data_IF_910192629123
#
_entry.id   IF_910192629123
#
_cell.length_a   1.000
_cell.length_b   1.000
_cell.length_c   1.000
_cell.angle_alpha   90.00
_cell.angle_beta   90.00
_cell.angle_gamma   90.00
#
_symmetry.space_group_name_H-M   'P 1'
#
loop_
_entity.id
_entity.type
_entity.pdbx_description
1 polymer ?
#
# COMPACT_ATOMS: atom_id res chain seq x y z
N UNK A 1 -8.98 -8.67 25.76
CA UNK A 1 -8.21 -9.04 25.16
C UNK A 1 -8.43 -9.94 23.92
N UNK A 2 -8.99 -9.22 23.07
CA UNK A 2 -9.62 -10.10 21.96
C UNK A 2 -8.36 -10.07 20.72
N UNK A 3 -8.66 -11.90 20.97
CA UNK A 3 -7.42 -12.35 19.97
C UNK A 3 -7.68 -12.32 18.27
N UNK A 4 -8.33 -11.61 18.58
CA UNK A 4 -8.73 -11.51 16.96
C UNK A 4 -8.37 -9.75 16.49
N UNK A 5 -7.77 -9.19 16.85
CA UNK A 5 -6.99 -7.91 16.32
C UNK A 5 -5.68 -7.80 15.86
N UNK A 6 -5.19 -8.59 17.11
CA UNK A 6 -3.17 -9.24 16.88
C UNK A 6 -3.00 -9.81 15.26
N UNK A 7 -4.24 -10.74 15.24
CA UNK A 7 -4.15 -11.10 13.61
C UNK A 7 -4.05 -10.21 12.60
N UNK A 8 -5.11 -9.36 12.19
CA UNK A 8 -4.91 -8.16 11.61
C UNK A 8 -3.79 -7.70 11.65
N UNK A 9 -2.84 -7.27 12.33
CA UNK A 9 -2.16 -6.17 12.88
C UNK A 9 -0.70 -7.03 11.82
N UNK A 10 -0.49 -8.17 12.45
CA UNK A 10 0.30 -8.91 11.79
C UNK A 10 0.56 -8.72 10.52
N UNK A 11 -0.61 -9.53 9.64
CA UNK A 11 -1.10 -9.63 8.33
C UNK A 11 -1.19 -8.11 8.00
N UNK A 12 -1.01 -6.95 8.72
CA UNK A 12 -0.68 -5.31 8.04
C UNK A 12 0.90 -5.34 8.07
N UNK A 13 1.09 -5.72 9.29
CA UNK A 13 2.91 -5.45 8.87
C UNK A 13 3.55 -5.96 7.90
N UNK A 14 3.35 -7.53 7.46
CA UNK A 14 3.90 -8.66 6.32
C UNK A 14 3.32 -8.20 5.34
N UNK A 15 1.92 -7.22 5.52
CA UNK A 15 1.70 -6.63 3.79
C UNK A 15 3.04 -5.21 3.80
N UNK A 16 2.71 -4.58 4.56
CA UNK A 16 3.97 -3.40 4.34
C UNK A 16 5.72 -4.05 3.97
N UNK A 17 5.54 -5.36 4.49
CA UNK A 17 7.19 -5.46 4.64
C UNK A 17 7.49 -5.62 2.84
N UNK A 18 6.50 -6.25 2.20
CA UNK A 18 6.61 -7.13 1.25
C UNK A 18 6.24 -5.84 -0.17
N UNK A 19 4.79 -5.40 0.22
CA UNK A 19 4.31 -4.35 -0.86
C UNK A 19 5.32 -3.36 -1.33
N UNK A 20 5.97 -2.38 0.02
CA UNK A 20 7.18 -1.71 -0.16
C UNK A 20 7.99 -1.84 -0.83
N UNK A 21 8.93 -2.41 -0.84
CA UNK A 21 9.91 -3.00 -1.68
C UNK A 21 9.25 -3.90 -3.44
N UNK A 22 8.77 -4.40 -3.24
CA UNK A 22 7.91 -4.75 -4.57
C UNK A 22 7.72 -3.45 -5.48
N UNK A 23 6.74 -2.70 -4.75
CA UNK A 23 6.19 -1.14 -5.31
C UNK A 23 8.15 -0.64 -5.84
N UNK A 24 8.82 -0.07 -5.33
CA UNK A 24 9.78 0.21 -5.34
C UNK A 24 10.82 -0.22 -6.54
N UNK A 25 11.05 -1.62 -6.07
CA UNK A 25 11.71 -2.21 -6.94
C UNK A 25 10.64 -1.99 -8.74
N UNK A 26 9.65 -1.94 -8.71
CA UNK A 26 9.10 -1.86 -9.65
C UNK A 26 8.95 -0.43 -10.12
N UNK A 27 9.01 0.29 -9.36
CA UNK A 27 9.00 2.14 -10.03
C UNK A 27 10.56 2.50 -10.11
N UNK A 28 11.46 1.92 -9.88
CA UNK A 28 12.85 2.20 -10.53
C UNK A 28 13.52 0.77 -11.61
N UNK A 29 13.17 -0.19 -11.59
CA UNK A 29 13.75 -0.84 -12.17
C UNK A 29 12.61 -1.85 -12.95
N UNK A 30 11.22 -1.62 -12.65
CA UNK A 30 10.58 -1.68 -14.03
C UNK A 30 10.32 -1.42 -15.84
N UNK A 31 9.98 -2.56 -16.70
CA UNK A 31 10.32 -1.79 -17.72
C UNK A 31 8.61 -1.12 -18.17
N UNK A 32 8.61 -0.77 -19.44
CA UNK A 32 7.74 0.11 -19.83
C UNK A 32 8.06 1.74 -19.68
N UNK A 33 6.94 2.77 -20.17
CA UNK A 33 7.23 4.17 -20.02
C UNK A 33 7.50 4.52 -17.75
N UNK A 34 8.54 4.94 -17.84
CA UNK A 34 9.08 5.32 -16.56
C UNK A 34 8.62 6.28 -16.51
N UNK A 35 8.31 7.28 -16.85
CA UNK A 35 6.65 8.48 -16.45
C UNK A 35 5.19 7.97 -16.17
N UNK A 36 5.10 7.30 -16.79
CA UNK A 36 3.90 6.61 -16.34
C UNK A 36 3.95 6.18 -15.18
N UNK A 37 4.95 4.98 -15.28
CA UNK A 37 4.65 3.97 -13.79
C UNK A 37 5.71 4.93 -12.50
N UNK A 38 6.21 6.00 -13.07
CA UNK A 38 6.53 6.63 -11.20
C UNK A 38 5.08 7.32 -11.09
N UNK A 39 3.81 7.68 -11.96
CA UNK A 39 3.21 8.57 -11.41
C UNK A 39 2.29 7.58 -10.87
N UNK A 40 1.96 6.25 -11.11
CA UNK A 40 0.95 5.06 -10.72
C UNK A 40 1.67 5.22 -9.26
N UNK A 41 3.27 4.87 -9.16
CA UNK A 41 3.78 4.40 -7.92
C UNK A 41 3.99 5.37 -7.05
N UNK A 42 4.28 6.61 -7.28
CA UNK A 42 4.10 7.90 -6.15
C UNK A 42 2.80 8.05 -5.76
N UNK A 43 1.50 7.75 -6.66
CA UNK A 43 0.09 8.19 -6.24
C UNK A 43 -0.37 7.25 -5.04
N UNK A 44 0.34 5.77 -5.46
CA UNK A 44 -0.11 4.77 -4.33
C UNK A 44 0.51 5.37 -2.77
N UNK A 45 1.83 5.56 -3.25
CA UNK A 45 2.81 5.91 -1.78
C UNK A 45 1.73 6.88 -1.27
N UNK A 46 1.61 8.08 -2.13
CA UNK A 46 1.14 9.40 -1.34
C UNK A 46 -0.60 8.75 -0.72
N UNK A 47 -1.48 7.89 -1.31
CA UNK A 47 -2.74 7.36 -0.55
C UNK A 47 -2.34 6.72 0.38
N UNK A 48 -1.07 6.02 0.62
CA UNK A 48 -0.42 5.26 1.40
C UNK A 48 -0.45 5.97 2.53
N UNK A 49 0.72 7.10 2.59
CA UNK A 49 0.61 7.74 3.33
C UNK A 49 -0.42 8.93 4.52
N UNK A 50 -1.65 8.79 3.08
CA UNK A 50 -2.57 9.57 3.67
C UNK A 50 -3.78 8.38 4.72
N UNK A 51 -3.39 7.43 4.28
CA UNK A 51 -3.81 6.27 4.95
C UNK A 51 -3.43 5.76 6.57
N UNK A 52 -2.60 6.01 6.91
CA UNK A 52 -1.76 6.46 7.96
C UNK A 52 -1.85 7.43 8.98
N UNK A 53 -1.91 8.15 8.26
CA UNK A 53 -2.11 10.02 9.20
C UNK A 53 -3.69 9.44 9.61
N UNK A 54 -4.78 9.09 8.82
CA UNK A 54 -5.71 8.58 8.89
C UNK A 54 -5.87 7.43 10.34
N UNK A 55 -5.02 6.53 10.27
CA UNK A 55 -5.12 5.45 11.69
C UNK A 55 -4.23 6.63 12.51
N UNK A 56 -3.80 7.06 12.37
CA UNK A 56 -2.89 7.45 13.74
C UNK A 56 -4.10 9.11 14.48
N UNK A 57 -4.83 9.28 13.64
CA UNK A 57 -5.74 10.86 13.93
C UNK A 57 -6.30 10.85 15.42
N UNK A 58 -6.43 9.55 15.82
CA UNK A 58 -6.69 9.60 17.47
C UNK A 58 -8.64 9.57 17.44
N UNK A 59 -9.13 9.65 16.31
CA UNK A 59 -10.96 9.39 16.20
C UNK A 59 -10.74 7.94 15.61
N UNK A 60 -11.38 7.15 16.57
CA UNK A 60 -11.99 6.22 16.13
C UNK A 60 -12.46 5.68 14.69
N UNK A 61 -13.32 6.30 14.06
CA UNK A 61 -13.90 6.28 13.07
C UNK A 61 -12.78 6.61 11.64
N UNK A 62 -12.04 7.53 11.59
CA UNK A 62 -10.67 7.85 11.09
C UNK A 62 -10.29 6.75 10.95
N UNK A 63 -9.59 5.94 12.17
CA UNK A 63 -8.55 5.41 12.03
C UNK A 63 -9.28 4.28 11.39
N UNK A 64 -10.36 3.18 11.71
CA UNK A 64 -10.93 2.43 10.65
C UNK A 64 -10.97 2.74 9.33
N UNK A 65 -11.45 3.59 9.21
CA UNK A 65 -11.05 3.95 7.76
C UNK A 65 -9.52 4.34 7.43
N UNK A 66 -8.31 4.47 8.00
CA UNK A 66 -7.27 4.68 7.47
C UNK A 66 -6.72 3.26 7.67
N UNK A 67 -7.27 2.53 8.71
CA UNK A 67 -6.71 0.99 8.57
C UNK A 67 -7.06 -0.11 7.14
N UNK A 68 -8.36 0.00 6.55
CA UNK A 68 -8.70 -0.48 5.56
C UNK A 68 -8.30 0.20 4.26
N UNK A 69 -8.09 1.43 4.19
CA UNK A 69 -7.50 1.92 3.58
C UNK A 69 -5.85 1.41 3.18
N UNK A 70 -5.44 1.74 4.24
CA UNK A 70 -3.93 0.90 4.30
C UNK A 70 -3.80 -0.32 3.81
N UNK A 71 -5.12 -1.35 3.98
CA UNK A 71 -4.78 -2.89 3.76
C UNK A 71 -5.03 -3.27 2.27
N UNK A 72 -6.31 -2.15 1.43
CA UNK A 72 -6.31 -2.19 0.33
C UNK A 72 -5.30 -1.50 -0.53
N UNK A 73 -4.63 -0.38 0.00
CA UNK A 73 -3.52 0.00 -0.43
C UNK A 73 -2.43 -0.60 -0.88
N UNK A 74 -2.20 -1.56 -0.05
CA UNK A 74 -1.11 -2.59 0.49
C UNK A 74 -1.01 -3.44 -1.00
N UNK A 75 -2.37 -4.13 -0.50
CA UNK A 75 -2.67 -5.43 -1.90
C UNK A 75 -2.52 -4.39 -3.25
N UNK A 76 -3.19 -3.39 -3.59
CA UNK A 76 -3.25 -2.84 -4.92
C UNK A 76 -1.57 -2.31 -5.56
N UNK A 77 -0.52 -1.78 -4.15
CA UNK A 77 0.81 -1.80 -4.49
C UNK A 77 1.76 -3.39 -5.52
N UNK A 78 0.98 -4.55 -4.15
CA UNK A 78 1.36 -5.81 -4.85
C UNK A 78 1.00 -6.06 -6.28
N UNK A 79 -0.65 -5.71 -6.58
CA UNK A 79 -0.98 -6.49 -7.71
C UNK A 79 -0.24 -5.65 -9.29
N UNK A 80 0.07 -3.94 -8.59
CA UNK A 80 0.07 -3.20 -9.46
C UNK A 80 1.23 -3.57 -10.90
N UNK A 81 2.42 -4.07 -10.07
CA UNK A 81 3.67 -4.62 -11.18
C UNK A 81 3.54 -5.53 -11.90
N UNK A 82 2.27 -6.64 -11.67
CA UNK A 82 2.22 -7.43 -12.41
C UNK A 82 0.76 -7.32 -13.18
N UNK A 83 -0.10 -6.29 -13.17
CA UNK A 83 -1.15 -6.09 -13.86
C UNK A 83 -0.32 -5.20 -15.00
N UNK A 84 0.42 -4.36 -14.62
CA UNK A 84 1.19 -3.27 -15.71
C UNK A 84 2.58 -3.40 -16.35
N UNK A 85 2.71 -5.12 -16.09
CA UNK A 85 4.06 -5.60 -16.79
C UNK A 85 4.08 -5.61 -18.01
N UNK A 86 3.24 -5.59 -19.08
CA UNK A 86 3.22 -5.56 -20.28
C UNK A 86 2.34 -4.27 -21.15
N UNK A 87 2.05 -3.42 -20.08
CA UNK A 87 1.14 -2.52 -19.97
C UNK A 87 1.69 -0.99 -20.24
N UNK A 88 2.61 -0.71 -19.91
CA UNK A 88 3.04 0.65 -19.74
C UNK A 88 4.12 1.88 -20.41
#
# INVERSE_FOLDING_TARGET
>A
MTHGGGGALYLLLILILVSIPVTLIWLFHGQGNARKRRAIGFSQIAIFAIAIILFFSGVSYLQNIGFVAGFIVLIAMLITPVVFKNRV
#
